data_IF_891779990224
#
_entry.id   IF_891779990224
#
_cell.length_a   1.000
_cell.length_b   1.000
_cell.length_c   1.000
_cell.angle_alpha   90.00
_cell.angle_beta   90.00
_cell.angle_gamma   90.00
#
_symmetry.space_group_name_H-M   'P 1'
#
loop_
_entity.id
_entity.type
_entity.pdbx_description
1 polymer ?
#
# COMPACT_ATOMS: atom_id res chain seq x y z
N UNK A 1 -5.26 3.13 -8.76
CA UNK A 1 -5.14 2.53 -10.08
C UNK A 1 -4.33 1.27 -10.21
N UNK A 2 -4.57 0.31 -11.19
CA UNK A 2 -4.35 -0.98 -10.72
C UNK A 2 -2.88 -1.66 -11.27
N UNK A 3 -2.37 -0.89 -12.81
CA UNK A 3 -1.04 -0.81 -13.41
C UNK A 3 0.52 -0.28 -11.57
N UNK A 4 -0.37 0.61 -11.15
CA UNK A 4 0.91 0.74 -10.41
C UNK A 4 0.33 0.41 -9.26
N UNK A 5 -0.47 -0.03 -8.20
CA UNK A 5 -0.44 -1.09 -7.51
C UNK A 5 0.04 -2.33 -8.03
N UNK A 6 0.31 -2.71 -8.77
CA UNK A 6 1.13 -3.84 -9.49
C UNK A 6 2.71 -3.87 -9.46
N UNK A 7 2.74 -2.37 -9.52
CA UNK A 7 4.27 -1.61 -9.94
C UNK A 7 4.91 -1.85 -8.53
N UNK A 8 3.93 -1.56 -7.90
CA UNK A 8 4.68 -1.42 -6.44
C UNK A 8 4.44 -2.44 -5.31
N UNK A 9 4.26 -4.00 -6.16
CA UNK A 9 4.07 -5.16 -5.71
C UNK A 9 2.84 -4.90 -4.58
N UNK A 10 2.02 -4.35 -4.97
CA UNK A 10 1.12 -4.62 -3.68
C UNK A 10 1.01 -4.77 -2.79
N UNK A 11 2.20 -4.01 -2.04
CA UNK A 11 2.43 -4.04 -0.90
C UNK A 11 1.55 -2.87 0.05
N UNK A 12 0.66 -1.93 -0.21
CA UNK A 12 -0.44 -0.93 0.05
C UNK A 12 -1.79 -1.80 0.35
N UNK A 13 -1.29 -3.01 0.68
CA UNK A 13 -2.90 -4.26 1.31
C UNK A 13 -2.45 -4.96 1.68
N UNK A 14 -0.68 -4.88 2.27
CA UNK A 14 -0.33 -6.20 3.26
C UNK A 14 -1.27 -6.50 4.55
N UNK A 15 -1.93 -5.27 5.05
CA UNK A 15 -2.86 -5.65 6.01
C UNK A 15 -3.70 -6.57 5.95
N UNK A 16 -4.57 -6.53 4.74
CA UNK A 16 -5.44 -6.80 4.08
C UNK A 16 -5.29 -8.39 3.94
N UNK A 17 -4.09 -8.30 3.29
CA UNK A 17 -3.50 -9.98 2.69
C UNK A 17 -3.51 -11.15 3.56
N UNK A 18 -2.71 -10.36 5.00
CA UNK A 18 -2.63 -11.23 6.28
C UNK A 18 -3.92 -11.23 7.40
N UNK A 19 -4.91 -10.27 7.23
CA UNK A 19 -6.23 -10.09 7.63
C UNK A 19 -7.25 -11.41 6.90
N UNK A 20 -6.90 -11.31 5.58
CA UNK A 20 -8.10 -12.40 4.44
C UNK A 20 -6.89 -12.68 3.61
N UNK A 21 -6.20 -13.90 3.79
CA UNK A 21 -5.47 -14.62 3.62
C UNK A 21 -6.05 -15.24 2.23
N UNK A 22 -7.63 -15.75 2.38
CA UNK A 22 -8.48 -15.83 1.47
C UNK A 22 -9.37 -15.22 0.67
N UNK A 23 -9.26 -14.11 0.67
CA UNK A 23 -10.04 -12.91 -0.28
C UNK A 23 -8.81 -12.74 -1.31
N UNK A 24 -9.96 -12.64 -2.72
CA UNK A 24 -8.42 -12.43 -3.71
C UNK A 24 -8.17 -10.62 -3.59
N UNK A 25 -7.15 -10.80 -3.77
CA UNK A 25 -6.23 -9.02 -4.14
C UNK A 25 -7.03 -8.28 -4.84
N UNK A 26 -8.10 -8.75 -5.61
CA UNK A 26 -9.52 -7.64 -6.18
C UNK A 26 -9.74 -7.09 -5.15
N UNK A 27 -10.08 -7.62 -4.21
CA UNK A 27 -11.03 -6.76 -3.20
C UNK A 27 -10.41 -6.23 -1.69
N UNK A 28 -9.50 -6.17 -1.92
CA UNK A 28 -8.49 -5.46 -0.57
C UNK A 28 -8.51 -3.80 -1.29
N UNK A 29 -9.43 -3.03 -2.15
CA UNK A 29 -9.11 -2.11 -2.56
C UNK A 29 -10.23 -1.12 -1.67
N UNK A 30 -11.87 -2.38 -1.76
CA UNK A 30 -12.75 -1.77 -1.08
C UNK A 30 -12.58 -2.30 0.35
N UNK A 31 -11.42 -3.60 0.50
CA UNK A 31 -11.91 -3.67 2.39
C UNK A 31 -10.64 -3.07 3.14
N UNK A 32 -10.00 -2.28 2.72
CA UNK A 32 -9.03 -1.14 3.31
C UNK A 32 -9.39 -0.55 4.36
N UNK A 33 -10.65 0.48 3.65
CA UNK A 33 -11.05 1.75 4.41
C UNK A 33 -12.20 1.02 5.22
N UNK A 34 -12.69 0.01 5.14
CA UNK A 34 -13.76 -1.35 6.43
C UNK A 34 -12.23 -1.15 7.75
N UNK A 35 -11.27 -1.90 7.23
CA UNK A 35 -10.03 -2.46 7.97
C UNK A 35 -9.90 -0.88 9.09
N UNK A 36 -9.48 0.05 8.29
CA UNK A 36 -9.05 1.64 8.63
C UNK A 36 -9.79 1.73 9.53
N UNK A 37 -11.27 2.12 9.82
CA UNK A 37 -12.08 2.34 10.05
C UNK A 37 -12.35 1.41 11.43
N UNK A 38 -12.28 0.87 11.50
CA UNK A 38 -12.35 -0.42 12.45
C UNK A 38 -11.19 -0.50 12.84
N UNK A 39 -9.56 -0.50 12.51
CA UNK A 39 -8.62 -0.17 13.34
C UNK A 39 -8.42 1.28 14.21
N UNK A 40 -9.31 2.77 13.51
CA UNK A 40 -9.36 4.00 14.26
C UNK A 40 -10.71 3.87 15.53
N UNK A 41 -11.48 3.02 15.74
CA UNK A 41 -12.52 2.33 16.48
C UNK A 41 -11.91 1.91 17.62
N UNK A 42 -11.06 0.99 16.76
CA UNK A 42 -10.59 0.19 18.09
C UNK A 42 -9.04 1.01 18.92
N UNK A 43 -8.27 1.92 18.28
CA UNK A 43 -7.48 3.14 18.69
C UNK A 43 -6.16 1.84 18.63
N UNK A 44 -6.22 1.40 17.25
CA UNK A 44 -5.22 0.76 16.65
C UNK A 44 -4.25 1.28 15.76
N UNK A 45 -2.95 1.40 15.83
CA UNK A 45 -2.19 1.91 14.13
C UNK A 45 -2.20 1.57 12.83
N UNK A 46 -2.99 2.07 12.63
CA UNK A 46 -3.35 1.55 10.81
C UNK A 46 -2.22 2.02 10.00
N UNK A 47 -1.11 1.47 10.01
CA UNK A 47 0.13 2.33 8.84
C UNK A 47 0.12 1.71 7.42
N UNK A 48 -0.72 2.18 6.73
CA UNK A 48 -0.78 2.41 5.32
C UNK A 48 -0.36 3.86 5.12
N UNK A 49 0.90 3.73 3.94
CA UNK A 49 1.25 4.37 3.17
C UNK A 49 0.39 5.29 2.44
N UNK A 50 -0.17 6.56 2.56
CA UNK A 50 -1.38 6.86 2.29
C UNK A 50 -1.74 7.82 1.06
N UNK A 51 -0.53 7.52 0.07
CA UNK A 51 -0.73 8.07 -1.48
C UNK A 51 0.44 7.07 -2.19
N UNK A 52 -0.21 6.57 -3.36
CA UNK A 52 0.48 5.78 -4.50
C UNK A 52 1.31 7.30 -5.21
N UNK A 53 1.05 8.43 -5.04
CA UNK A 53 1.62 9.64 -5.67
C UNK A 53 2.95 10.44 -4.83
N UNK A 54 3.19 9.52 -3.39
CA UNK A 54 4.30 10.10 -2.58
C UNK A 54 4.93 8.93 -2.55
N UNK A 55 4.40 7.52 -2.93
CA UNK A 55 5.39 5.88 -2.90
C UNK A 55 5.85 5.62 -4.75
N UNK A 56 5.17 6.64 -5.72
CA UNK A 56 6.07 6.95 -6.72
C UNK A 56 7.08 8.09 -6.70
N UNK A 57 7.34 9.22 -5.94
CA UNK A 57 8.06 10.14 -6.08
C UNK A 57 9.03 10.16 -5.34
N UNK A 58 8.94 8.89 -3.71
CA UNK A 58 10.19 8.40 -3.30
C UNK A 58 10.33 7.19 -4.08
N UNK A 59 10.37 6.40 -4.86
CA UNK A 59 10.54 5.41 -6.12
C UNK A 59 11.61 5.64 -7.07
N UNK A 60 10.88 6.94 -7.88
CA UNK A 60 11.52 7.89 -9.08
C UNK A 60 12.56 8.77 -8.18
N UNK A 61 12.57 9.08 -6.87
CA UNK A 61 14.27 9.63 -6.27
C UNK A 61 14.93 8.31 -5.96
N UNK A 62 14.57 7.15 -5.33
CA UNK A 62 15.61 6.27 -5.15
C UNK A 62 15.99 5.58 -6.32
N UNK A 63 15.70 5.63 -7.96
CA UNK A 63 16.07 5.26 -8.56
C UNK A 63 17.19 6.23 -9.23
N UNK A 64 16.62 7.64 -9.19
CA UNK A 64 17.92 9.02 -9.77
C UNK A 64 19.00 8.70 -8.84
N UNK A 65 19.01 8.47 -7.58
CA UNK A 65 20.03 8.47 -6.43
C UNK A 65 20.72 7.13 -6.79
N UNK A 66 20.25 6.15 -7.37
CA UNK A 66 20.97 5.26 -7.49
C UNK A 66 21.64 5.05 -9.14
N UNK A 67 21.25 5.94 -9.59
CA UNK A 67 21.90 5.81 -11.21
C UNK A 67 22.55 7.20 -11.40
N UNK A 68 22.70 8.17 -10.76
CA UNK A 68 23.85 8.99 -10.57
C UNK A 68 24.71 8.33 -9.64
N UNK A 69 25.42 7.09 -10.00
CA UNK A 69 26.33 6.46 -9.42
C UNK A 69 27.40 7.29 -9.12
N UNK A 70 27.69 7.18 -7.34
CA UNK A 70 29.03 7.57 -6.95
C UNK A 70 29.66 5.98 -6.67
#
# INVERSE_FOLDING_TARGET
>A
NKLVTWLIGGLNYQIEHHLFPYVSHLHYPAIAPIVQRTAEEFGLPYNVKPTTRQAIRSHVRRLYALGRGR
#
